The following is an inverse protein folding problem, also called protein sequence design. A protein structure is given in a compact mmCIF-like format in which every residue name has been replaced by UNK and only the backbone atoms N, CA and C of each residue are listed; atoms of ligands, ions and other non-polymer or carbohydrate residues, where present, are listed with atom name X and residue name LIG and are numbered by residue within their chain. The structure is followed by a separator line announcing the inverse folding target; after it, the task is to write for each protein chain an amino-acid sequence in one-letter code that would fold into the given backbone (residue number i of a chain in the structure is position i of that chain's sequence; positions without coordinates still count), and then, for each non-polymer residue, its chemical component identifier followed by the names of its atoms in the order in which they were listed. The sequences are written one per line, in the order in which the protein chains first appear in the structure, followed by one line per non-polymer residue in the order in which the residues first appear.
data_IF_020271871574
#
_entry.id   IF_020271871574
#
_cell.length_a   1.000
_cell.length_b   1.000
_cell.length_c   1.000
_cell.angle_alpha   90.00
_cell.angle_beta   90.00
_cell.angle_gamma   90.00
#
_symmetry.space_group_name_H-M   'P 1'
#
loop_
_entity.id
_entity.type
_entity.pdbx_description
1 polymer ?
#
# COMPACT_ATOMS: atom_id res chain seq x y z
N UNK A 1 47.94 -37.46 50.58
CA UNK A 1 47.37 -36.31 49.62
C UNK A 1 46.09 -37.12 48.18
N UNK A 2 45.38 -36.05 48.98
CA UNK A 2 44.18 -36.63 47.94
C UNK A 2 44.11 -35.70 46.85
N UNK A 3 43.84 -35.75 45.47
CA UNK A 3 43.13 -35.19 44.56
C UNK A 3 41.94 -34.78 44.60
N UNK A 4 41.72 -33.53 44.22
CA UNK A 4 40.13 -32.31 44.54
C UNK A 4 39.11 -32.68 43.67
N UNK A 5 38.37 -33.46 43.54
CA UNK A 5 36.86 -33.33 42.61
C UNK A 5 37.03 -32.24 41.75
N UNK A 6 36.95 -32.25 40.39
CA UNK A 6 36.31 -31.21 39.77
C UNK A 6 35.07 -30.99 39.58
N UNK A 7 34.44 -29.67 40.20
CA UNK A 7 33.57 -29.19 40.14
C UNK A 7 33.07 -28.73 38.60
N UNK A 8 32.11 -29.64 37.85
CA UNK A 8 31.34 -29.53 36.91
C UNK A 8 30.31 -28.04 36.92
N UNK A 9 30.21 -27.46 36.21
CA UNK A 9 29.59 -26.31 36.27
C UNK A 9 27.88 -26.45 35.73
N UNK A 10 27.17 -26.22 36.86
CA UNK A 10 26.00 -26.07 36.85
C UNK A 10 24.86 -25.46 35.54
N UNK A 11 24.22 -26.22 34.85
CA UNK A 11 23.76 -26.07 32.98
C UNK A 11 22.46 -25.05 33.75
N UNK A 12 22.39 -23.96 33.44
CA UNK A 12 21.70 -22.60 33.53
C UNK A 12 20.45 -23.05 32.89
N UNK A 13 19.77 -23.03 33.44
CA UNK A 13 17.92 -23.40 33.07
C UNK A 13 17.56 -22.55 31.72
N UNK A 14 16.94 -22.97 30.83
CA UNK A 14 16.68 -21.86 29.71
C UNK A 14 15.83 -20.68 29.93
N UNK A 15 15.87 -19.60 29.93
CA UNK A 15 14.79 -18.76 30.54
C UNK A 15 13.50 -18.88 29.93
N UNK A 16 12.31 -19.04 30.82
CA UNK A 16 11.06 -19.44 30.19
C UNK A 16 10.64 -18.21 29.38
N UNK A 17 10.19 -18.83 27.93
CA UNK A 17 9.70 -17.79 26.64
C UNK A 17 8.75 -16.59 27.49
N UNK A 18 8.70 -15.38 27.71
CA UNK A 18 8.16 -14.31 28.09
C UNK A 18 7.10 -14.60 26.90
N UNK A 19 5.54 -14.97 27.20
CA UNK A 19 4.42 -14.82 26.68
C UNK A 19 4.24 -13.16 26.39
N UNK A 20 4.30 -13.13 25.64
CA UNK A 20 4.09 -11.52 25.17
C UNK A 20 1.92 -11.56 25.24
N UNK A 21 0.91 -11.01 26.19
CA UNK A 21 -0.43 -10.88 26.07
C UNK A 21 -0.45 -10.15 24.67
N UNK A 22 -1.68 -10.96 24.12
CA UNK A 22 -2.27 -10.76 22.76
C UNK A 22 -2.53 -8.62 23.06
N UNK A 23 -2.58 -7.89 22.43
CA UNK A 23 -2.99 -6.81 22.00
C UNK A 23 -4.07 -6.93 22.15
N UNK A 24 -5.45 -5.93 22.49
CA UNK A 24 -7.02 -6.15 22.36
C UNK A 24 -7.57 -6.18 21.17
N UNK A 25 -6.31 -5.15 20.31
CA UNK A 25 -7.20 -4.88 19.34
C UNK A 25 -6.30 -5.93 17.88
N UNK A 26 -5.73 -7.27 18.16
CA UNK A 26 -4.91 -7.69 17.41
C UNK A 26 -6.12 -8.31 16.23
N UNK A 27 -5.52 -7.89 15.15
CA UNK A 27 -6.34 -8.81 13.61
C UNK A 27 -5.75 -10.31 13.90
N UNK A 28 -4.91 -10.76 14.77
CA UNK A 28 -4.53 -12.11 13.96
C UNK A 28 -5.15 -13.39 14.84
N UNK A 29 -5.63 -13.95 13.64
CA UNK A 29 -6.59 -14.80 13.26
C UNK A 29 -6.05 -16.26 13.88
N UNK A 30 -6.72 -17.05 14.24
CA UNK A 30 -6.38 -18.64 15.13
C UNK A 30 -5.94 -19.25 13.45
N UNK A 31 -5.07 -20.25 13.07
CA UNK A 31 -4.11 -20.99 12.45
C UNK A 31 -3.25 -19.70 11.68
N UNK A 32 -3.09 -18.56 12.25
CA UNK A 32 -1.68 -17.91 11.56
C UNK A 32 -0.46 -18.57 13.05
N UNK A 33 0.77 -18.22 12.48
CA UNK A 33 2.06 -18.49 12.91
C UNK A 33 2.14 -17.51 14.77
N UNK A 34 1.81 -16.35 14.36
CA UNK A 34 1.75 -15.21 15.15
C UNK A 34 0.84 -15.55 16.03
N UNK A 35 -0.05 -16.25 15.80
CA UNK A 35 -1.53 -16.32 16.89
C UNK A 35 -0.56 -17.05 18.39
N UNK A 36 0.21 -18.00 17.87
CA UNK A 36 0.53 -19.05 18.74
C UNK A 36 2.33 -18.32 19.53
N UNK A 37 2.72 -17.53 18.91
CA UNK A 37 3.35 -16.23 19.58
C UNK A 37 3.34 -15.22 20.87
N UNK A 38 1.45 -15.38 20.71
CA UNK A 38 1.01 -15.26 21.76
C UNK A 38 0.69 -15.90 23.10
N UNK A 39 1.24 -16.62 22.67
CA UNK A 39 1.03 -18.00 23.95
C UNK A 39 -0.66 -18.93 23.71
N UNK A 40 -1.40 -18.97 22.50
CA UNK A 40 -2.87 -19.81 22.01
C UNK A 40 -1.93 -21.41 21.81
N UNK A 41 -2.75 -21.86 22.66
CA UNK A 41 -2.23 -23.34 22.76
C UNK A 41 -2.78 -24.14 21.72
N UNK A 42 -4.07 -23.47 21.09
CA UNK A 42 -4.54 -24.27 19.54
C UNK A 42 -3.99 -24.88 18.62
N UNK A 43 -4.24 -26.77 18.67
CA UNK A 43 -3.22 -27.01 17.67
C UNK A 43 -3.05 -26.73 16.31
N UNK A 44 -4.00 -25.80 15.52
CA UNK A 44 -3.86 -25.27 14.00
C UNK A 44 -2.60 -23.81 14.29
N UNK A 45 -2.83 -23.19 15.53
CA UNK A 45 -1.70 -22.34 15.55
C UNK A 45 -0.42 -22.85 15.56
N UNK A 46 -0.38 -24.13 16.70
CA UNK A 46 1.04 -24.52 16.78
C UNK A 46 1.46 -25.20 15.37
N UNK A 47 0.74 -25.95 14.76
CA UNK A 47 1.08 -25.87 13.79
C UNK A 47 1.46 -25.47 12.78
N UNK A 48 0.83 -24.08 12.90
CA UNK A 48 1.07 -23.17 11.53
C UNK A 48 2.80 -22.56 11.89
N UNK A 49 3.06 -21.81 13.38
CA UNK A 49 3.88 -21.74 13.95
C UNK A 49 5.23 -22.74 13.85
N UNK A 50 4.76 -24.05 14.29
CA UNK A 50 5.66 -25.17 13.60
C UNK A 50 6.28 -25.25 12.10
N UNK A 51 5.19 -24.96 11.03
CA UNK A 51 5.61 -24.91 9.49
C UNK A 51 6.44 -23.53 9.45
N UNK A 52 5.82 -22.50 9.92
CA UNK A 52 6.56 -21.36 9.72
C UNK A 52 8.10 -21.45 10.40
N UNK A 53 8.50 -22.28 11.69
CA UNK A 53 9.63 -22.35 12.00
C UNK A 53 10.36 -23.35 11.23
N UNK A 54 10.13 -24.30 10.57
CA UNK A 54 10.85 -25.48 9.21
C UNK A 54 11.21 -24.68 8.41
N UNK A 55 9.95 -23.80 7.84
CA UNK A 55 10.41 -23.12 6.55
C UNK A 55 11.63 -21.92 6.54
N UNK A 56 11.89 -21.39 7.72
CA UNK A 56 12.72 -20.35 7.92
C UNK A 56 14.24 -21.11 8.33
N UNK A 57 14.17 -21.97 9.12
CA UNK A 57 15.19 -23.08 9.12
C UNK A 57 15.06 -23.49 7.30
N UNK A 58 14.98 -24.29 7.03
CA UNK A 58 15.07 -24.60 5.00
C UNK A 58 15.55 -23.30 4.59
N UNK A 59 15.49 -21.89 4.64
CA UNK A 59 15.83 -20.40 4.07
C UNK A 59 17.14 -20.76 4.59
N UNK A 60 17.05 -20.38 6.00
CA UNK A 60 18.81 -20.35 6.27
C UNK A 60 19.53 -21.68 5.87
N UNK A 61 19.26 -23.05 5.79
CA UNK A 61 20.05 -23.62 5.18
C UNK A 61 20.75 -23.54 3.44
N UNK A 62 19.44 -22.51 3.16
CA UNK A 62 19.43 -22.06 1.70
C UNK A 62 20.72 -20.77 1.79
N UNK A 63 21.01 -20.40 2.53
CA UNK A 63 21.48 -19.17 2.64
C UNK A 63 20.87 -18.16 2.16
N UNK A 64 19.74 -18.21 2.22
CA UNK A 64 18.87 -16.70 1.99
C UNK A 64 18.15 -15.94 3.28
N UNK A 65 18.88 -15.03 3.26
CA UNK A 65 18.91 -14.13 3.45
C UNK A 65 17.19 -14.00 4.57
N UNK A 66 16.65 -13.95 5.82
CA UNK A 66 15.49 -13.37 6.22
C UNK A 66 14.80 -12.07 6.04
N UNK A 67 16.05 -11.31 5.57
CA UNK A 67 15.48 -9.61 5.49
C UNK A 67 15.44 -9.36 4.01
N UNK A 68 15.33 -8.75 3.26
CA UNK A 68 15.03 -8.43 2.04
C UNK A 68 14.50 -6.96 1.48
N UNK A 69 15.55 -6.71 0.49
CA UNK A 69 15.08 -5.22 0.41
C UNK A 69 13.54 -5.04 -0.27
N UNK A 70 12.98 -3.81 0.43
CA UNK A 70 11.62 -3.70 -0.02
C UNK A 70 10.91 -3.40 -1.66
N UNK A 71 11.84 -2.90 -2.62
CA UNK A 71 11.60 -2.89 -3.62
C UNK A 71 10.69 -3.63 -4.68
N UNK A 72 11.17 -4.97 -4.73
CA UNK A 72 9.95 -6.19 -5.19
C UNK A 72 8.89 -5.91 -4.92
N UNK A 73 8.50 -5.94 -3.63
CA UNK A 73 7.27 -5.69 -3.04
C UNK A 73 6.44 -4.65 -3.32
N UNK A 74 6.90 -3.38 -3.07
CA UNK A 74 6.45 -2.13 -3.35
C UNK A 74 6.07 -2.01 -4.64
N UNK A 75 7.07 -2.19 -5.31
CA UNK A 75 6.45 -2.38 -7.16
C UNK A 75 5.51 -2.77 -7.42
N UNK A 76 5.31 -3.91 -7.30
CA UNK A 76 4.36 -4.89 -6.61
C UNK A 76 3.26 -4.15 -6.45
N UNK A 77 3.13 -4.11 -5.52
CA UNK A 77 2.27 -3.24 -4.39
C UNK A 77 1.36 -1.94 -5.00
N UNK A 78 2.53 -1.60 -5.89
CA UNK A 78 2.08 -0.09 -6.90
C UNK A 78 0.95 -0.80 -7.94
N UNK A 79 1.67 -1.90 -8.85
CA UNK A 79 0.83 -2.08 -9.90
C UNK A 79 -0.96 -3.05 -9.53
N UNK A 80 -0.84 -3.62 -8.40
CA UNK A 80 -1.64 -4.24 -7.37
C UNK A 80 -2.89 -2.47 -7.51
N UNK A 81 -2.34 -1.52 -6.86
CA UNK A 81 -3.40 -0.52 -6.85
C UNK A 81 -4.28 0.24 -7.99
N UNK A 82 -2.97 0.15 -9.08
CA UNK A 82 -2.98 0.50 -10.51
C UNK A 82 -4.41 -0.14 -10.84
N UNK A 83 -4.24 -1.96 -10.39
CA UNK A 83 -5.27 -2.43 -10.37
C UNK A 83 -6.66 -2.43 -10.04
N UNK A 84 -6.48 -1.27 -9.33
CA UNK A 84 -7.48 -1.03 -8.03
C UNK A 84 -7.70 -1.59 -6.87
N UNK A 85 -6.87 -2.67 -6.82
CA UNK A 85 -6.90 -2.87 -5.09
C UNK A 85 -6.36 -1.97 -3.61
N UNK A 86 -7.36 -1.36 -3.01
CA UNK A 86 -6.67 -1.18 -1.93
C UNK A 86 -5.75 -1.36 -1.12
N UNK A 87 -4.95 -0.97 -0.31
CA UNK A 87 -4.08 -1.53 0.77
C UNK A 87 -4.77 -2.34 1.86
N UNK A 88 -6.17 -1.71 2.15
CA UNK A 88 -6.96 -3.55 2.85
C UNK A 88 -7.04 -4.65 1.95
N UNK A 89 -7.71 -4.87 1.05
CA UNK A 89 -7.41 -5.69 0.02
C UNK A 89 -6.10 -6.39 -0.19
N UNK A 90 -5.10 -5.74 0.09
CA UNK A 90 -3.62 -6.32 -0.56
C UNK A 90 -3.41 -6.90 0.95
N UNK A 91 -4.02 -6.41 1.92
CA UNK A 91 -3.15 -6.78 3.09
C UNK A 91 -3.95 -7.63 3.90
N UNK A 92 -5.31 -7.81 3.47
CA UNK A 92 -6.66 -9.28 3.43
C UNK A 92 -5.55 -10.69 2.60
N UNK A 93 -5.60 -9.71 1.28
CA UNK A 93 -4.66 -11.17 0.56
C UNK A 93 -3.72 -11.76 1.07
N UNK A 94 -2.64 -10.97 0.99
CA UNK A 94 -1.47 -11.31 2.07
C UNK A 94 -1.40 -11.90 3.29
N UNK A 95 -2.40 -11.69 3.98
CA UNK A 95 -2.66 -12.21 5.28
C UNK A 95 -1.52 -11.23 6.27
N UNK A 96 -1.56 -9.98 5.99
CA UNK A 96 -0.79 -9.19 6.41
C UNK A 96 -1.24 -7.77 7.26
N UNK A 97 -0.75 -7.16 7.89
CA UNK A 97 -1.63 -5.64 8.89
C UNK A 97 -1.25 -4.72 7.37
N UNK A 98 -2.50 -3.93 7.54
CA UNK A 98 -2.63 -2.73 7.03
C UNK A 98 -2.11 -1.99 6.77
N UNK A 99 -1.19 -1.35 8.08
CA UNK A 99 -0.30 -0.66 8.61
C UNK A 99 1.36 -1.00 8.00
N UNK A 100 1.29 -2.21 7.63
CA UNK A 100 2.95 -2.99 7.07
C UNK A 100 2.76 -2.96 5.09
N UNK A 101 1.81 -2.95 4.77
CA UNK A 101 0.92 -2.61 3.19
C UNK A 101 1.81 -1.25 2.96
N UNK A 102 0.68 -0.41 3.98
CA UNK A 102 1.08 1.00 3.84
C UNK A 102 2.49 1.63 3.90
N UNK A 103 3.13 0.81 4.76
CA UNK A 103 5.00 1.33 4.50
C UNK A 103 5.71 0.82 3.52
N UNK A 104 5.25 -0.59 3.08
CA UNK A 104 5.87 -1.07 1.77
C UNK A 104 5.22 -0.48 0.49
N UNK A 105 4.08 0.35 0.28
CA UNK A 105 3.52 1.30 -0.42
C UNK A 105 4.45 2.64 -0.60
N UNK A 106 5.17 3.24 0.85
CA UNK A 106 5.45 4.25 1.16
C UNK A 106 6.68 3.97 0.57
N UNK A 107 7.53 3.41 0.22
CA UNK A 107 8.70 2.93 0.06
C UNK A 107 8.90 3.81 -1.20
N UNK A 108 9.95 4.73 -1.62
CA UNK A 108 10.21 5.40 -2.84
C UNK A 108 10.99 4.64 -3.82
N UNK A 109 10.92 4.17 -4.83
CA UNK A 109 11.76 3.27 -5.51
C UNK A 109 13.42 2.98 -5.42
N UNK A 110 14.04 4.22 -5.21
CA UNK A 110 15.32 4.46 -5.22
C UNK A 110 15.66 4.94 -3.71
N UNK A 111 15.06 4.70 -2.72
CA UNK A 111 15.64 5.25 -1.18
C UNK A 111 16.47 4.50 -0.35
N UNK A 112 17.98 4.63 -0.82
CA UNK A 112 18.95 3.99 0.22
C UNK A 112 18.87 3.87 1.75
N UNK A 113 17.54 4.66 2.18
CA UNK A 113 16.93 4.53 3.74
C UNK A 113 16.20 3.80 3.53
N UNK A 114 15.89 3.01 2.53
CA UNK A 114 14.66 2.03 2.40
C UNK A 114 15.09 0.57 3.50
N UNK A 115 14.28 0.60 5.03
CA UNK A 115 14.61 -0.69 5.80
C UNK A 115 13.89 -1.77 5.05
N UNK A 116 14.89 -2.69 5.41
CA UNK A 116 14.21 -4.11 4.99
C UNK A 116 13.21 -4.52 5.36
N UNK A 117 12.84 -5.42 4.63
CA UNK A 117 11.60 -6.11 4.87
C UNK A 117 11.67 -7.45 5.37
N UNK A 118 10.84 -8.11 6.25
CA UNK A 118 10.96 -9.67 6.13
C UNK A 118 10.52 -10.33 4.88
N UNK A 119 11.30 -11.49 4.81
CA UNK A 119 11.12 -12.35 3.24
C UNK A 119 9.81 -12.60 2.86
N UNK A 120 9.37 -12.99 4.33
CA UNK A 120 7.85 -13.63 4.07
C UNK A 120 6.83 -12.73 3.96
N UNK A 121 6.96 -11.20 4.23
CA UNK A 121 5.76 -10.63 3.54
C UNK A 121 6.41 -10.11 2.47
N UNK A 122 7.81 -10.00 1.92
CA UNK A 122 7.94 -9.47 0.31
C UNK A 122 7.19 -10.77 -0.07
N UNK A 123 7.60 -12.02 0.10
CA UNK A 123 6.89 -13.13 -0.81
C UNK A 123 5.49 -12.91 -0.80
N UNK A 124 4.46 -12.69 0.43
CA UNK A 124 3.17 -12.69 0.60
C UNK A 124 2.77 -11.63 -0.15
N UNK A 125 3.03 -10.42 -0.51
CA UNK A 125 2.72 -9.43 -1.38
C UNK A 125 3.17 -9.95 -2.46
N UNK A 126 4.47 -10.43 -3.15
CA UNK A 126 4.77 -11.02 -4.39
C UNK A 126 3.79 -12.14 -5.16
N UNK A 127 3.23 -12.88 -3.83
CA UNK A 127 2.66 -13.91 -4.57
C UNK A 127 1.28 -13.94 -4.19
N UNK A 128 0.26 -12.33 -3.91
CA UNK A 128 -0.90 -11.84 -4.94
C UNK A 128 -1.30 -11.35 -6.34
N UNK A 129 -2.31 -12.48 -6.57
CA UNK A 129 -2.35 -12.49 -7.92
C UNK A 129 -2.53 -11.51 -8.97
N UNK A 130 -2.22 -10.82 -9.58
CA UNK A 130 -3.23 -9.78 -10.59
C UNK A 130 -4.76 -9.96 -10.55
N UNK A 131 -5.07 -9.21 -10.22
CA UNK A 131 -6.90 -9.43 -10.77
C UNK A 131 -7.14 -8.98 -12.12
N UNK A 132 -7.76 -10.08 -12.97
CA UNK A 132 -8.73 -10.03 -13.88
C UNK A 132 -9.00 -8.91 -14.20
N UNK A 133 -8.75 -7.77 -14.90
CA UNK A 133 -8.86 -6.44 -15.16
C UNK A 133 -10.45 -5.95 -14.25
N UNK A 134 -10.30 -4.79 -13.60
CA UNK A 134 -11.28 -3.78 -13.09
C UNK A 134 -12.30 -4.11 -12.91
N UNK A 135 -12.34 -5.02 -11.48
CA UNK A 135 -13.51 -4.52 -10.69
C UNK A 135 -12.72 -4.28 -9.26
N UNK A 136 -12.91 -2.56 -9.05
CA UNK A 136 -12.30 -2.39 -7.70
C UNK A 136 -13.77 -2.72 -6.78
N UNK A 137 -13.21 -4.47 -6.62
CA UNK A 137 -14.25 -5.17 -5.16
C UNK A 137 -14.00 -4.30 -4.05
N UNK A 138 -13.69 -3.50 -3.79
CA UNK A 138 -13.80 -2.90 -2.39
C UNK A 138 -13.73 -0.84 -2.08
N UNK A 139 -14.35 -0.51 -1.71
CA UNK A 139 -14.26 1.39 -1.82
C UNK A 139 -13.29 1.01 -0.83
N UNK A 140 -12.21 1.15 -1.19
CA UNK A 140 -11.19 2.14 -0.85
C UNK A 140 -10.61 3.45 -1.13
N UNK A 141 -10.45 3.95 0.26
CA UNK A 141 -10.33 5.89 0.08
C UNK A 141 -8.72 5.86 0.12
N UNK A 142 -8.21 6.60 -0.99
CA UNK A 142 -6.84 7.04 -1.09
C UNK A 142 -6.65 8.62 -1.16
N UNK A 143 -5.05 8.87 -1.11
CA UNK A 143 -4.93 10.36 -0.79
C UNK A 143 -5.21 10.95 -1.90
N UNK A 144 -5.55 11.92 -2.13
CA UNK A 144 -5.95 13.00 -3.10
C UNK A 144 -5.12 13.63 -3.71
N UNK A 145 -3.61 13.99 -3.44
CA UNK A 145 -2.94 14.92 -3.71
C UNK A 145 -2.26 14.80 -4.80
N UNK A 146 -2.37 13.59 -5.44
CA UNK A 146 -1.88 12.91 -6.83
C UNK A 146 -3.33 13.86 -7.91
N UNK A 147 -4.45 13.35 -7.66
CA UNK A 147 -5.57 13.61 -8.12
C UNK A 147 -6.10 14.93 -8.48
N UNK A 148 -5.57 15.19 -7.32
CA UNK A 148 -5.48 17.05 -6.97
C UNK A 148 -4.80 17.93 -8.33
N UNK A 149 -3.39 17.09 -8.29
CA UNK A 149 -2.79 17.90 -9.15
C UNK A 149 -2.79 17.31 -10.83
N UNK A 150 -3.30 16.24 -11.03
CA UNK A 150 -3.46 16.19 -12.45
C UNK A 150 -4.66 16.95 -12.71
N UNK A 151 -5.95 17.02 -12.13
CA UNK A 151 -6.85 18.22 -11.93
C UNK A 151 -6.33 19.33 -12.48
N UNK A 152 -5.34 20.02 -11.93
CA UNK A 152 -4.62 21.17 -11.67
C UNK A 152 -4.03 21.35 -13.30
N UNK A 153 -3.47 20.35 -13.30
CA UNK A 153 -2.48 20.02 -15.07
C UNK A 153 -3.62 20.57 -16.12
N UNK A 154 -5.02 19.43 -15.94
CA UNK A 154 -5.79 19.87 -17.18
C UNK A 154 -6.52 21.18 -16.82
N UNK A 155 -6.50 21.71 -15.66
CA UNK A 155 -6.99 22.73 -15.67
C UNK A 155 -5.92 24.31 -16.35
N UNK A 156 -4.64 23.75 -16.09
CA UNK A 156 -3.61 24.77 -16.72
C UNK A 156 -3.35 24.55 -18.39
N UNK A 157 -4.02 23.27 -18.72
CA UNK A 157 -4.20 22.96 -20.45
C UNK A 157 -5.81 23.66 -20.81
N UNK A 158 -6.60 24.51 -19.98
CA UNK A 158 -8.09 25.05 -20.59
C UNK A 158 -9.09 24.17 -20.60
N UNK A 159 -8.86 22.74 -19.86
CA UNK A 159 -10.17 22.19 -19.67
C UNK A 159 -11.50 22.39 -18.36
N UNK A 160 -12.10 22.60 -18.96
CA UNK A 160 -13.39 23.07 -17.83
C UNK A 160 -13.80 22.07 -16.63
N UNK A 161 -13.99 21.99 -15.56
CA UNK A 161 -14.43 21.09 -14.99
C UNK A 161 -15.88 20.74 -14.76
N UNK A 162 -16.67 21.54 -15.46
CA UNK A 162 -18.04 20.76 -16.02
C UNK A 162 -17.68 20.22 -17.20
N UNK A 163 -16.67 19.89 -18.06
CA UNK A 163 -16.53 18.81 -19.12
C UNK A 163 -16.05 17.49 -18.56
N UNK A 164 -14.95 17.83 -17.64
CA UNK A 164 -14.69 16.92 -17.28
C UNK A 164 -15.17 16.08 -16.13
N UNK A 165 -16.26 16.24 -15.30
CA UNK A 165 -17.04 15.71 -14.52
C UNK A 165 -18.06 15.27 -15.71
N UNK A 166 -18.70 15.53 -16.90
CA UNK A 166 -19.32 14.82 -17.22
C UNK A 166 -18.53 13.63 -17.72
N UNK A 167 -17.49 13.44 -18.65
CA UNK A 167 -16.50 12.52 -18.73
C UNK A 167 -16.07 11.03 -17.66
N UNK A 168 -16.27 11.99 -16.32
CA UNK A 168 -16.02 11.11 -15.41
C UNK A 168 -17.52 10.51 -14.69
N UNK A 169 -17.78 10.94 -15.08
CA UNK A 169 -19.63 10.46 -14.71
C UNK A 169 -20.12 11.46 -13.55
N UNK A 170 -19.42 12.39 -12.44
CA UNK A 170 -19.28 13.11 -11.71
C UNK A 170 -20.02 14.56 -11.44
N UNK A 171 -20.79 14.89 -10.63
CA UNK A 171 -20.83 16.20 -10.32
C UNK A 171 -19.22 17.39 -10.72
N UNK A 172 -19.54 18.20 -11.45
CA UNK A 172 -18.11 19.46 -11.13
C UNK A 172 -18.22 20.04 -10.02
N UNK A 173 -18.93 19.96 -8.92
CA UNK A 173 -18.90 20.65 -7.91
C UNK A 173 -17.53 19.89 -7.18
N UNK A 174 -17.32 17.94 -7.18
CA UNK A 174 -16.47 17.42 -7.34
C UNK A 174 -15.61 17.26 -7.46
N UNK A 175 -15.44 17.66 -8.80
CA UNK A 175 -14.10 17.88 -9.25
C UNK A 175 -13.66 19.23 -9.05
N UNK A 176 -14.47 20.24 -8.60
CA UNK A 176 -13.68 21.47 -7.87
C UNK A 176 -13.52 21.02 -6.32
N UNK A 177 -13.88 20.30 -5.39
CA UNK A 177 -13.75 19.78 -4.35
C UNK A 177 -12.30 18.23 -4.18
N UNK A 178 -11.99 18.22 -5.10
CA UNK A 178 -11.05 16.91 -5.45
C UNK A 178 -9.85 18.15 -5.80
N UNK A 179 -10.27 19.15 -6.57
CA UNK A 179 -8.99 20.17 -6.86
C UNK A 179 -8.39 20.99 -5.87
N UNK A 180 -9.59 21.62 -4.78
CA UNK A 180 -9.08 22.36 -3.56
C UNK A 180 -8.81 21.79 -2.50
N UNK A 181 -9.38 20.78 -1.88
CA UNK A 181 -9.14 20.51 -0.13
C UNK A 181 -9.73 19.12 0.11
N UNK A 182 -10.20 18.26 -0.75
CA UNK A 182 -10.64 17.05 -0.26
C UNK A 182 -9.68 16.29 0.10
N UNK A 183 -9.06 15.55 1.53
CA UNK A 183 -7.82 14.89 1.71
C UNK A 183 -7.76 13.58 0.98
N UNK A 184 -9.42 13.09 0.95
CA UNK A 184 -9.45 11.44 0.56
C UNK A 184 -10.42 11.27 -0.51
N UNK A 185 -9.97 10.65 -1.35
CA UNK A 185 -11.41 9.88 -2.19
C UNK A 185 -10.96 8.75 -2.56
N UNK A 186 -12.39 8.70 -2.89
CA UNK A 186 -12.61 7.02 -3.62
C UNK A 186 -11.22 6.20 -4.50
N UNK A 187 -10.75 5.41 -4.32
CA UNK A 187 -9.53 4.71 -5.16
C UNK A 187 -10.62 4.85 -7.14
N UNK A 188 -11.13 4.55 -6.96
CA UNK A 188 -11.90 4.49 -8.46
C UNK A 188 -12.01 5.62 -9.20
N UNK A 189 -12.40 6.62 -8.24
CA UNK A 189 -12.82 8.06 -9.26
C UNK A 189 -11.31 8.35 -9.24
N UNK A 190 -9.90 8.38 -8.38
CA UNK A 190 -8.86 8.58 -8.54
C UNK A 190 -8.22 7.78 -9.85
N UNK A 191 -8.30 6.80 -9.98
CA UNK A 191 -7.54 5.87 -11.17
C UNK A 191 -8.67 6.13 -12.44
N UNK A 192 -10.05 6.63 -12.54
CA UNK A 192 -10.64 7.31 -13.68
C UNK A 192 -10.30 8.30 -13.65
N UNK A 193 -9.96 9.45 -13.07
CA UNK A 193 -8.87 11.15 -13.29
C UNK A 193 -7.45 11.05 -13.61
N UNK A 194 -6.84 9.71 -13.28
CA UNK A 194 -5.26 9.59 -13.84
C UNK A 194 -5.72 9.14 -15.28
N UNK A 195 -6.38 8.20 -15.94
CA UNK A 195 -6.72 7.65 -17.04
C UNK A 195 -7.18 8.72 -18.08
N UNK A 196 -7.96 9.75 -17.30
CA UNK A 196 -8.78 10.96 -17.94
C UNK A 196 -7.74 12.03 -18.02
N UNK A 197 -6.53 12.13 -17.21
CA UNK A 197 -5.89 13.06 -17.43
C UNK A 197 -4.88 12.29 -18.74
N UNK A 198 -4.30 11.06 -18.92
CA UNK A 198 -3.26 10.41 -19.56
C UNK A 198 -4.08 10.88 -21.20
N UNK A 199 -5.08 10.70 -21.18
CA UNK A 199 -6.34 10.39 -22.64
C UNK A 199 -6.88 12.35 -23.24
N UNK A 200 -6.55 13.21 -21.63
CA UNK A 200 -6.42 14.47 -22.57
C UNK A 200 -5.54 15.41 -22.52
N UNK A 201 -4.19 15.13 -21.50
CA UNK A 201 -3.31 16.56 -21.30
C UNK A 201 -2.45 16.68 -22.78
N UNK A 202 -2.67 16.22 -23.82
CA UNK A 202 -1.91 16.47 -25.23
C UNK A 202 -3.26 16.89 -26.13
N UNK A 203 -4.63 17.50 -25.40
CA UNK A 203 -5.35 17.04 -26.71
C UNK A 203 -5.49 18.85 -26.23
N UNK A 204 -5.82 19.74 -27.26
CA UNK A 204 -6.18 21.20 -27.25
C UNK A 204 -8.20 20.88 -26.86
N UNK A 205 -8.39 21.83 -25.63
CA UNK A 205 -9.67 21.34 -25.42
C UNK A 205 -11.05 22.38 -26.33
N UNK A 206 -10.25 22.83 -27.38
CA UNK A 206 -11.24 23.67 -28.48
C UNK A 206 -11.44 22.71 -29.52
N UNK A 207 -10.40 21.83 -30.06
CA UNK A 207 -10.49 20.79 -30.72
C UNK A 207 -11.92 19.78 -30.71
N UNK A 208 -12.14 19.76 -28.49
CA UNK A 208 -12.98 19.07 -28.21
C UNK A 208 -14.26 19.54 -28.22
N UNK A 209 -14.36 20.62 -28.95
CA UNK A 209 -15.72 21.63 -28.47
C UNK A 209 -15.83 22.81 -27.52
N UNK A 210 -14.94 22.77 -26.25
CA UNK A 210 -14.76 24.01 -25.54
C UNK A 210 -14.44 25.05 -26.25
N UNK A 211 -15.21 25.82 -25.66
CA UNK A 211 -14.92 27.21 -26.54
C UNK A 211 -13.76 28.21 -26.36
N UNK A 212 -12.93 28.49 -26.84
CA UNK A 212 -12.18 29.22 -27.33
C UNK A 212 -12.12 29.90 -25.88
N UNK A 213 -12.81 31.18 -25.99
CA UNK A 213 -13.19 32.23 -24.35
C UNK A 213 -13.37 31.44 -23.13
N UNK A 214 -13.86 30.31 -23.00
CA UNK A 214 -13.89 29.43 -21.49
C UNK A 214 -12.46 28.91 -21.29
N UNK A 215 -11.89 28.05 -22.76
CA UNK A 215 -10.33 27.65 -22.63
C UNK A 215 -9.56 28.54 -21.93
N UNK A 216 -9.59 29.84 -22.71
CA UNK A 216 -8.78 31.00 -22.21
C UNK A 216 -9.00 31.72 -20.18
N UNK A 217 -10.14 31.92 -20.38
CA UNK A 217 -10.79 31.99 -18.76
C UNK A 217 -9.91 30.74 -17.57
N UNK A 218 -10.61 29.72 -18.13
CA UNK A 218 -9.75 28.68 -17.27
C UNK A 218 -8.45 28.55 -16.95
N UNK A 219 -7.78 28.64 -18.28
CA UNK A 219 -6.00 28.86 -17.92
C UNK A 219 -5.72 30.12 -17.17
N UNK A 220 -6.68 31.24 -17.36
CA UNK A 220 -6.42 32.56 -16.01
C UNK A 220 -6.61 32.64 -15.55
N UNK A 221 -7.68 31.68 -14.64
CA UNK A 221 -8.21 31.23 -13.43
C UNK A 221 -7.06 30.00 -12.60
N UNK A 222 -6.36 29.18 -13.54
CA UNK A 222 -5.74 28.82 -13.02
C UNK A 222 -3.91 29.24 -12.70
N UNK A 223 -3.76 29.74 -13.86
CA UNK A 223 -2.80 30.57 -13.44
C UNK A 223 -2.52 31.86 -11.99
N UNK A 224 -3.57 32.39 -12.06
CA UNK A 224 -3.77 33.00 -10.54
C UNK A 224 -3.84 32.28 -9.47
N UNK A 225 -4.64 31.20 -9.57
CA UNK A 225 -4.07 30.41 -8.41
C UNK A 225 -2.85 29.83 -8.08
N UNK A 226 -1.57 29.94 -8.69
CA UNK A 226 -0.37 29.43 -8.53
C UNK A 226 0.25 30.39 -7.84
N UNK A 227 -0.35 31.83 -8.49
CA UNK A 227 0.54 33.08 -7.96
C UNK A 227 -0.03 33.41 -6.70
N UNK A 228 -1.14 33.07 -6.09
CA UNK A 228 -1.80 33.54 -5.06
C UNK A 228 -1.63 32.37 -3.92
N UNK A 229 -0.56 31.21 -3.57
CA UNK A 229 -0.27 30.53 -2.80
C UNK A 229 1.31 30.54 -2.73
#
# INVERSE_FOLDING_TARGET
MPLSEEQLPAAVAPAAPVVQRRPQRSAVRHGQASCADYGCTRAECRQAALRARRQRRQDRLRGLSARVPPYAAARWAVRLREQGMSAQDIADRAGLSVTLVRRVLRVPEQSALARDIARTTADAVLGIPLPPRREPGAPGLTSSVESSRLLADLARAGWPAAALALRLGVHARTVAEVREKRPRLRLDLALRIRRLHRELIGIDPVSQGIRPADAARIRASAARRVAGV
#
